data_IF_152022765638
#
_entry.id   IF_152022765638
#
_cell.length_a   1.000
_cell.length_b   1.000
_cell.length_c   1.000
_cell.angle_alpha   90.00
_cell.angle_beta   90.00
_cell.angle_gamma   90.00
#
_symmetry.space_group_name_H-M   'P 1'
#
loop_
_entity.id
_entity.type
_entity.pdbx_description
1 polymer ?
#
# COMPACT_ATOMS: atom_id res chain seq x y z
N UNK A 1 8.96 23.45 -16.48
CA UNK A 1 8.05 23.55 -15.55
C UNK A 1 7.27 25.06 -15.48
N UNK A 2 7.90 26.55 -15.77
CA UNK A 2 7.13 27.64 -15.79
C UNK A 2 6.29 27.59 -16.99
N UNK A 3 6.59 27.36 -18.13
CA UNK A 3 5.63 26.98 -19.47
C UNK A 3 4.08 25.98 -19.07
N UNK A 4 4.38 24.92 -18.87
CA UNK A 4 3.18 24.39 -17.79
C UNK A 4 2.33 24.72 -17.31
N UNK A 5 2.90 25.19 -16.03
CA UNK A 5 2.20 26.12 -15.10
C UNK A 5 1.25 27.63 -15.41
N UNK A 6 2.10 27.68 -16.99
CA UNK A 6 1.15 29.17 -17.12
C UNK A 6 0.28 28.47 -17.84
N UNK A 7 0.33 27.34 -18.63
CA UNK A 7 -0.62 26.73 -19.67
C UNK A 7 -2.09 26.48 -18.29
N UNK A 8 -1.20 25.64 -17.15
CA UNK A 8 -2.51 25.07 -15.93
C UNK A 8 -3.27 26.39 -15.21
N UNK A 9 -2.56 27.20 -15.41
CA UNK A 9 -3.19 28.94 -14.40
C UNK A 9 -4.19 29.19 -15.98
N UNK A 10 -4.16 29.16 -17.34
CA UNK A 10 -4.76 29.07 -18.46
C UNK A 10 -5.74 28.77 -18.28
N UNK A 11 -5.71 27.32 -18.28
CA UNK A 11 -7.15 26.50 -18.24
C UNK A 11 -7.83 26.18 -17.04
N UNK A 12 -7.22 26.54 -15.73
CA UNK A 12 -8.44 26.59 -14.88
C UNK A 12 -9.41 27.74 -14.64
N UNK A 13 -8.52 28.96 -14.96
CA UNK A 13 -9.27 30.07 -15.47
C UNK A 13 -10.59 30.00 -16.58
N UNK A 14 -10.73 29.24 -16.99
CA UNK A 14 -11.79 28.51 -18.08
C UNK A 14 -12.72 27.61 -17.48
N UNK A 15 -12.39 27.20 -16.76
CA UNK A 15 -13.27 26.38 -15.46
C UNK A 15 -14.06 26.82 -14.53
N UNK A 16 -15.14 26.00 -14.34
CA UNK A 16 -16.17 26.61 -12.84
C UNK A 16 -15.65 26.38 -11.59
N UNK A 17 -15.38 27.34 -10.78
CA UNK A 17 -14.82 26.82 -9.66
C UNK A 17 -15.54 25.91 -8.65
N UNK A 18 -17.02 25.87 -8.78
CA UNK A 18 -18.08 25.47 -7.57
C UNK A 18 -18.28 24.20 -8.25
N UNK A 19 -17.70 24.12 -9.62
CA UNK A 19 -18.81 22.27 -10.14
C UNK A 19 -17.12 21.80 -10.76
N UNK A 20 -17.69 20.45 -10.80
CA UNK A 20 -16.66 19.67 -11.49
C UNK A 20 -15.36 19.06 -10.69
N UNK A 21 -14.46 18.29 -11.54
CA UNK A 21 -13.12 18.12 -11.13
C UNK A 21 -12.39 19.09 -10.17
N UNK A 22 -12.30 20.01 -11.12
CA UNK A 22 -11.42 21.30 -10.50
C UNK A 22 -11.65 21.81 -9.05
N UNK A 23 -13.19 21.72 -9.05
CA UNK A 23 -13.46 22.42 -7.47
C UNK A 23 -13.13 21.31 -6.60
N UNK A 24 -13.38 19.79 -6.96
CA UNK A 24 -13.30 18.85 -5.84
C UNK A 24 -11.74 18.74 -5.74
N UNK A 25 -10.90 18.72 -6.28
CA UNK A 25 -9.42 18.86 -6.33
C UNK A 25 -8.98 20.02 -5.11
N UNK A 26 -9.64 21.26 -5.69
CA UNK A 26 -9.38 22.58 -4.82
C UNK A 26 -9.79 22.25 -3.35
N UNK A 27 -10.60 21.90 -2.98
CA UNK A 27 -11.46 21.54 -1.94
C UNK A 27 -10.41 20.08 -1.10
N UNK A 28 -10.34 19.48 -2.02
CA UNK A 28 -9.28 18.30 -1.11
C UNK A 28 -8.08 18.34 -0.52
N UNK A 29 -7.27 18.90 -1.55
CA UNK A 29 -5.76 19.53 -1.26
C UNK A 29 -5.40 21.28 -2.12
N UNK A 30 -5.74 21.98 -0.95
CA UNK A 30 -6.09 23.28 -1.94
C UNK A 30 -3.95 23.60 -1.96
N UNK A 31 -3.47 23.37 -1.41
CA UNK A 31 -2.15 23.57 -1.64
C UNK A 31 -1.01 22.73 -2.10
N UNK A 32 -1.30 21.38 -2.12
CA UNK A 32 -1.14 20.72 -3.93
C UNK A 32 -1.48 21.17 -5.02
N UNK A 33 -2.63 21.82 -5.72
CA UNK A 33 -3.13 22.35 -6.36
C UNK A 33 -2.47 23.50 -6.71
N UNK A 34 -2.42 24.72 -5.30
CA UNK A 34 -1.32 25.87 -5.27
C UNK A 34 -0.07 25.67 -5.81
N UNK A 35 0.40 24.72 -5.47
CA UNK A 35 1.89 24.17 -6.16
C UNK A 35 2.25 23.63 -6.98
N UNK A 36 0.86 23.01 -7.91
CA UNK A 36 0.83 23.11 -9.09
C UNK A 36 0.29 23.77 -10.41
N UNK A 37 -0.32 24.96 -9.78
CA UNK A 37 -0.22 26.08 -10.19
C UNK A 37 0.93 27.40 -10.02
N UNK A 38 1.76 27.15 -9.35
CA UNK A 38 2.70 28.04 -9.13
C UNK A 38 4.05 27.57 -9.66
N UNK A 39 4.10 25.98 -9.99
CA UNK A 39 4.91 25.20 -11.20
C UNK A 39 6.25 24.60 -9.91
N UNK A 40 5.97 25.19 -8.66
CA UNK A 40 6.48 24.35 -7.66
C UNK A 40 6.60 22.74 -7.95
N UNK A 41 5.28 22.39 -8.06
CA UNK A 41 5.49 20.91 -8.11
C UNK A 41 4.62 20.31 -9.97
N UNK A 42 4.60 19.50 -10.04
CA UNK A 42 4.02 18.75 -11.28
C UNK A 42 2.91 17.93 -10.86
N UNK A 43 1.48 18.38 -11.60
CA UNK A 43 0.61 17.42 -10.87
C UNK A 43 0.35 16.21 -11.83
N UNK A 44 -0.40 14.34 -11.21
CA UNK A 44 -0.35 13.69 -11.74
C UNK A 44 -1.18 14.03 -13.20
N UNK A 45 -0.69 13.05 -13.94
CA UNK A 45 -1.66 12.93 -15.35
C UNK A 45 -3.38 12.79 -15.50
N UNK A 46 -3.87 12.18 -14.43
CA UNK A 46 -4.95 11.79 -14.43
C UNK A 46 -6.18 12.84 -14.05
N UNK A 47 -4.71 14.08 -13.03
CA UNK A 47 -5.46 15.46 -12.67
C UNK A 47 -5.31 16.31 -13.69
N UNK A 48 -4.77 16.81 -15.08
CA UNK A 48 -5.04 17.46 -16.21
C UNK A 48 -5.82 16.64 -16.86
N UNK A 49 -6.24 14.88 -16.75
CA UNK A 49 -7.19 14.80 -17.69
C UNK A 49 -8.29 15.09 -17.13
N UNK A 50 -8.71 15.12 -16.28
CA UNK A 50 -10.15 15.73 -15.55
C UNK A 50 -10.04 16.91 -15.64
N UNK A 51 -9.14 18.02 -15.30
CA UNK A 51 -9.46 19.21 -15.97
C UNK A 51 -10.11 19.50 -16.79
N UNK A 52 -9.42 18.73 -18.27
CA UNK A 52 -9.53 18.57 -19.68
C UNK A 52 -10.91 18.27 -20.01
N UNK A 53 -11.28 16.95 -19.05
CA UNK A 53 -12.77 16.73 -19.20
C UNK A 53 -13.80 18.29 -18.42
N UNK A 54 -13.65 18.86 -17.62
CA UNK A 54 -14.17 19.72 -17.50
C UNK A 54 -13.77 20.73 -18.23
N UNK A 55 -13.60 20.88 -18.85
CA UNK A 55 -13.35 22.10 -20.08
C UNK A 55 -14.38 21.55 -21.16
N UNK A 56 -13.98 19.83 -21.55
CA UNK A 56 -14.95 19.58 -22.29
C UNK A 56 -16.03 19.81 -21.65
N UNK A 57 -16.99 19.67 -20.61
CA UNK A 57 -18.17 20.13 -20.42
C UNK A 57 -18.83 21.30 -20.53
N UNK A 58 -17.38 21.88 -20.38
CA UNK A 58 -17.94 23.87 -20.32
C UNK A 58 -17.84 24.24 -21.80
N UNK A 59 -17.07 24.06 -22.23
CA UNK A 59 -16.62 24.30 -23.67
C UNK A 59 -16.73 23.45 -25.15
N UNK A 60 -17.18 22.23 -24.88
CA UNK A 60 -17.38 21.77 -25.91
C UNK A 60 -15.70 21.17 -26.57
N UNK A 61 -15.86 19.49 -26.98
CA UNK A 61 -14.76 18.82 -27.41
C UNK A 61 -13.67 19.50 -27.65
N UNK A 62 -14.08 20.67 -29.22
CA UNK A 62 -13.50 20.98 -29.62
C UNK A 62 -12.34 21.61 -29.18
N UNK A 63 -12.80 22.72 -27.97
CA UNK A 63 -11.49 23.33 -26.64
C UNK A 63 -10.93 21.92 -26.67
N UNK A 64 -10.75 20.86 -26.41
CA UNK A 64 -10.05 19.90 -25.91
C UNK A 64 -8.76 19.53 -26.68
N UNK A 65 -9.67 18.78 -27.99
CA UNK A 65 -8.96 18.63 -29.21
C UNK A 65 -7.70 19.47 -29.66
N UNK A 66 -7.77 20.54 -29.39
CA UNK A 66 -6.68 21.89 -29.46
C UNK A 66 -6.09 21.90 -27.89
N UNK A 67 -6.78 21.99 -27.07
CA UNK A 67 -5.29 21.88 -25.42
C UNK A 67 -4.70 20.54 -25.28
N UNK A 68 -5.31 19.44 -25.65
CA UNK A 68 -4.74 17.92 -24.86
C UNK A 68 -3.62 17.73 -25.56
N UNK A 69 -3.27 18.00 -26.85
CA UNK A 69 -2.04 17.13 -27.46
C UNK A 69 -0.83 18.21 -26.80
N UNK A 70 -1.30 19.62 -27.22
CA UNK A 70 -0.34 20.71 -25.96
C UNK A 70 -0.24 20.28 -24.58
N UNK A 71 -1.66 20.13 -23.89
CA UNK A 71 -1.24 20.07 -22.44
C UNK A 71 -0.38 18.83 -22.25
N UNK A 72 -0.30 17.35 -22.73
CA UNK A 72 -0.11 16.38 -22.68
C UNK A 72 2.09 16.69 -23.17
N UNK A 73 2.25 17.37 -24.24
CA UNK A 73 3.59 17.68 -24.31
C UNK A 73 4.23 18.72 -23.20
N UNK A 74 3.55 19.72 -23.23
CA UNK A 74 4.24 20.85 -21.88
C UNK A 74 4.00 19.68 -20.36
N UNK A 75 3.43 18.92 -19.85
CA UNK A 75 3.44 18.02 -19.12
C UNK A 75 4.19 17.51 -19.12
N UNK A 76 5.21 16.59 -20.04
CA UNK A 76 5.96 15.64 -20.23
C UNK A 76 6.91 16.70 -20.12
N UNK A 77 7.50 17.87 -20.55
CA UNK A 77 8.31 18.74 -20.53
C UNK A 77 8.47 19.04 -19.00
N UNK A 78 7.63 19.38 -17.83
CA UNK A 78 7.28 19.57 -17.00
C UNK A 78 8.38 18.80 -16.12
N UNK A 79 7.40 17.41 -16.32
CA UNK A 79 8.18 16.06 -15.56
C UNK A 79 9.62 16.22 -15.84
N UNK A 80 9.81 16.11 -16.74
CA UNK A 80 11.59 15.80 -17.20
C UNK A 80 11.95 16.70 -16.51
N UNK A 81 11.93 17.90 -16.46
CA UNK A 81 12.46 19.20 -15.79
C UNK A 81 12.38 18.87 -14.22
N UNK A 82 11.17 18.31 -13.90
CA UNK A 82 11.10 18.27 -12.28
C UNK A 82 11.96 16.91 -11.67
N UNK A 83 12.15 16.07 -12.51
CA UNK A 83 12.67 15.27 -12.31
C UNK A 83 14.51 14.96 -12.63
N UNK A 84 15.01 16.02 -12.90
CA UNK A 84 16.39 16.19 -13.42
C UNK A 84 16.73 17.41 -11.92
N UNK A 85 15.88 17.20 -10.94
CA UNK A 85 16.56 18.15 -9.88
C UNK A 85 17.17 17.36 -9.06
N UNK A 86 17.95 17.74 -8.48
CA UNK A 86 18.42 16.65 -7.43
C UNK A 86 17.63 15.96 -5.99
N UNK A 87 18.44 14.38 -5.63
CA UNK A 87 16.86 14.02 -5.06
C UNK A 87 16.02 13.69 -5.38
N UNK A 88 16.19 13.23 -6.92
CA UNK A 88 14.60 12.88 -7.64
C UNK A 88 14.39 11.65 -7.04
N UNK A 89 15.24 10.85 -7.26
CA UNK A 89 14.86 8.82 -7.09
C UNK A 89 14.41 8.74 -5.56
N UNK A 90 15.10 9.42 -4.37
CA UNK A 90 14.34 9.78 -3.59
C UNK A 90 13.16 10.15 -3.10
N UNK A 91 12.83 11.25 -3.59
CA UNK A 91 11.58 11.86 -3.73
C UNK A 91 10.05 11.32 -4.41
N UNK A 92 10.76 10.41 -5.34
CA UNK A 92 10.11 9.80 -6.27
C UNK A 92 9.59 8.52 -5.51
N UNK A 93 10.26 7.95 -4.40
CA UNK A 93 10.57 6.38 -3.59
C UNK A 93 9.49 7.46 -2.96
N UNK A 94 9.28 7.81 -2.03
CA UNK A 94 8.47 8.43 -0.99
C UNK A 94 7.18 9.11 -1.33
N UNK A 95 7.21 9.48 -2.54
CA UNK A 95 5.19 9.71 -2.94
C UNK A 95 4.89 8.42 -3.51
N UNK A 96 5.97 7.59 -4.24
CA UNK A 96 5.50 6.10 -4.39
C UNK A 96 4.85 5.18 -3.46
N UNK A 97 5.58 5.60 -2.25
CA UNK A 97 5.24 4.56 -1.05
C UNK A 97 4.06 5.17 -0.41
N UNK A 98 3.82 6.41 -0.75
CA UNK A 98 2.85 7.38 -0.36
C UNK A 98 1.42 6.90 -0.92
N UNK A 99 1.46 6.95 -2.39
CA UNK A 99 0.68 6.67 -3.27
C UNK A 99 0.40 5.05 -3.37
N UNK A 100 1.39 3.88 -2.93
CA UNK A 100 0.87 2.55 -2.44
C UNK A 100 0.05 2.07 -1.33
N UNK A 101 0.39 3.07 -0.39
CA UNK A 101 -0.34 3.12 0.81
C UNK A 101 -1.98 3.50 0.54
N UNK A 102 -2.00 5.03 0.09
CA UNK A 102 -2.94 5.88 -0.58
C UNK A 102 -4.45 4.33 -1.35
N UNK A 103 -3.34 3.67 -2.09
CA UNK A 103 -4.25 2.65 -3.27
C UNK A 103 -4.54 2.12 -2.26
N UNK A 104 -3.58 1.01 -1.19
CA UNK A 104 -4.32 -0.17 -0.43
C UNK A 104 -5.59 -0.02 0.44
N UNK A 105 -5.50 1.52 0.71
CA UNK A 105 -6.61 1.80 1.71
C UNK A 105 -8.06 2.19 0.67
N UNK A 106 -8.01 2.79 -0.39
CA UNK A 106 -8.74 2.93 -0.84
C UNK A 106 -9.95 1.44 -1.35
N UNK A 107 -8.57 0.85 -2.01
CA UNK A 107 -9.11 -0.35 -1.99
C UNK A 107 -10.05 -1.13 -0.87
N UNK A 108 -9.30 -1.39 -0.05
CA UNK A 108 -9.97 -1.84 1.36
C UNK A 108 -11.25 -1.13 1.52
N UNK A 109 -11.41 0.47 1.42
CA UNK A 109 -12.24 1.16 1.59
C UNK A 109 -14.00 0.70 1.02
N UNK A 110 -13.24 0.62 -0.85
CA UNK A 110 -14.22 -0.19 -1.75
C UNK A 110 -14.73 -1.08 -1.32
N UNK A 111 -14.40 -2.37 -0.65
CA UNK A 111 -14.75 -3.57 -0.14
C UNK A 111 -15.68 -3.49 0.99
N UNK A 112 -15.58 -2.78 2.21
CA UNK A 112 -15.87 -2.16 2.96
C UNK A 112 -17.08 -2.28 2.33
N UNK A 113 -17.27 -0.65 2.02
CA UNK A 113 -18.73 0.15 1.54
C UNK A 113 -19.54 -1.33 0.37
N UNK A 114 -19.03 -1.56 -0.42
CA UNK A 114 -19.48 -2.87 -0.96
C UNK A 114 -20.23 -4.22 -0.06
N UNK A 115 -19.55 -4.57 0.68
CA UNK A 115 -20.29 -5.37 1.82
C UNK A 115 -21.28 -4.55 2.57
N UNK A 116 -21.07 -3.21 2.90
CA UNK A 116 -22.02 -2.38 3.47
C UNK A 116 -23.33 -2.12 2.57
N UNK A 117 -22.75 -1.97 1.57
CA UNK A 117 -24.23 -1.81 0.50
C UNK A 117 -25.01 -3.32 0.18
N UNK A 118 -24.56 -4.18 0.25
CA UNK A 118 -24.83 -5.62 -0.08
C UNK A 118 -26.22 -6.24 1.03
N UNK A 119 -25.10 -5.67 2.73
CA UNK A 119 -26.08 -5.63 3.87
C UNK A 119 -27.01 -5.23 4.37
N UNK A 120 -26.96 -3.64 3.20
CA UNK A 120 -28.21 -2.15 3.54
C UNK A 120 -28.84 -3.04 2.42
N UNK A 121 -28.99 -4.05 1.84
CA UNK A 121 -30.61 -4.67 0.25
C UNK A 121 -31.58 -3.58 0.67
N UNK A 122 -31.58 -2.10 0.54
CA UNK A 122 -32.64 -1.34 -0.15
C UNK A 122 -33.23 -0.51 0.99
N UNK A 123 -32.51 -0.88 2.20
CA UNK A 123 -32.96 0.07 3.34
C UNK A 123 -32.50 1.62 2.98
N UNK A 124 -33.18 2.35 3.81
CA UNK A 124 -32.36 3.84 4.08
C UNK A 124 -31.07 4.40 4.52
N UNK A 125 -30.00 4.19 3.29
CA UNK A 125 -29.03 4.88 3.75
C UNK A 125 -28.05 4.27 2.32
N UNK A 126 -28.53 3.14 1.64
CA UNK A 126 -28.25 2.29 0.14
C UNK A 126 -27.47 3.61 -0.49
N UNK A 127 -28.48 4.32 -0.75
CA UNK A 127 -27.99 5.54 -1.93
C UNK A 127 -26.60 6.28 -1.79
N UNK A 128 -26.66 6.82 0.06
CA UNK A 128 -25.27 7.42 0.67
C UNK A 128 -24.36 6.24 0.36
N UNK A 129 -24.18 5.11 0.63
CA UNK A 129 -23.38 3.99 0.28
C UNK A 129 -22.95 3.69 -0.62
N UNK A 130 -23.43 3.84 -1.51
CA UNK A 130 -23.45 3.65 -3.19
C UNK A 130 -22.79 4.90 -3.85
N UNK A 131 -22.93 5.85 -3.65
CA UNK A 131 -22.17 7.24 -4.04
C UNK A 131 -20.78 7.47 -3.10
N UNK A 132 -20.81 6.98 -1.94
CA UNK A 132 -19.29 6.53 -1.30
C UNK A 132 -18.48 5.35 -1.86
N UNK A 133 -19.00 4.45 -2.10
CA UNK A 133 -18.49 3.67 -2.78
C UNK A 133 -18.03 3.96 -4.11
N UNK A 134 -18.66 4.91 -4.88
CA UNK A 134 -18.54 5.35 -6.50
C UNK A 134 -16.95 6.40 -6.16
N UNK A 135 -16.94 6.78 -5.15
CA UNK A 135 -15.82 7.94 -4.36
C UNK A 135 -15.02 6.97 -4.32
N UNK A 136 -14.66 6.07 -3.65
CA UNK A 136 -13.67 4.90 -2.79
C UNK A 136 -13.02 4.19 -4.44
N UNK A 137 -13.96 4.00 -5.27
CA UNK A 137 -13.52 3.10 -6.47
C UNK A 137 -12.84 3.78 -7.23
N UNK A 138 -13.62 5.52 -7.42
CA UNK A 138 -12.45 6.66 -8.09
C UNK A 138 -11.06 7.12 -7.85
N UNK A 139 -11.28 6.89 -6.21
CA UNK A 139 -9.89 6.82 -5.23
C UNK A 139 -8.76 6.14 -5.24
N UNK A 140 -9.38 4.82 -5.55
CA UNK A 140 -8.46 3.30 -5.93
C UNK A 140 -7.67 3.30 -7.43
N UNK A 141 -8.60 3.57 -8.58
CA UNK A 141 -8.21 3.92 -9.63
C UNK A 141 -7.60 4.70 -9.80
N UNK A 142 -7.35 6.22 -9.70
CA UNK A 142 -6.36 7.44 -9.90
C UNK A 142 -5.35 7.09 -8.70
N UNK A 143 -5.09 6.50 -7.91
CA UNK A 143 -4.34 6.03 -7.24
C UNK A 143 -3.24 5.19 -7.13
N UNK A 144 -3.88 3.87 -8.06
CA UNK A 144 -2.97 3.05 -8.63
C UNK A 144 -2.73 3.74 -10.20
N UNK A 145 -3.47 4.66 -10.69
CA UNK A 145 -2.52 5.53 -11.99
C UNK A 145 -1.25 5.99 -11.71
N UNK A 146 -1.40 7.31 -10.75
CA UNK A 146 -0.55 7.52 -10.40
C UNK A 146 0.73 6.92 -9.37
N UNK A 147 1.09 5.56 -9.01
CA UNK A 147 1.74 4.94 -8.64
C UNK A 147 2.22 3.88 -9.93
N UNK A 148 1.60 3.92 -11.18
CA UNK A 148 2.31 3.40 -12.54
C UNK A 148 2.82 4.39 -12.66
N UNK A 149 2.64 5.82 -12.88
CA UNK A 149 3.43 7.31 -13.26
C UNK A 149 4.56 7.35 -12.68
N UNK A 150 4.76 7.05 -11.30
CA UNK A 150 5.79 7.56 -10.50
C UNK A 150 6.64 6.14 -10.45
N UNK A 151 6.21 4.66 -10.87
CA UNK A 151 7.25 3.91 -10.73
C UNK A 151 8.00 4.07 -12.17
N UNK A 152 6.98 4.79 -13.40
CA UNK A 152 7.48 4.79 -14.90
C UNK A 152 8.59 6.07 -14.87
N UNK A 153 8.72 6.82 -14.32
CA UNK A 153 9.65 7.81 -13.72
C UNK A 153 10.82 7.41 -12.92
N UNK A 154 10.64 6.67 -12.33
CA UNK A 154 11.41 6.00 -11.53
C UNK A 154 12.48 4.99 -12.78
N UNK A 155 11.82 4.28 -13.26
CA UNK A 155 12.72 3.26 -13.93
C UNK A 155 13.11 4.14 -15.30
N UNK A 156 12.80 5.08 -15.76
CA UNK A 156 13.25 6.09 -16.96
C UNK A 156 14.24 6.93 -16.20
N UNK A 157 14.48 7.42 -14.72
CA UNK A 157 16.15 7.73 -13.84
C UNK A 157 16.88 6.77 -14.16
N UNK A 158 16.48 5.57 -13.63
CA UNK A 158 17.44 4.51 -13.70
C UNK A 158 18.00 3.85 -15.15
N UNK A 159 17.33 4.04 -16.04
CA UNK A 159 17.68 3.80 -17.19
C UNK A 159 18.80 4.78 -17.94
N UNK A 160 18.45 6.27 -17.80
CA UNK A 160 19.15 7.03 -18.18
C UNK A 160 20.17 7.51 -16.67
N UNK A 161 20.51 6.85 -15.96
CA UNK A 161 21.72 6.37 -15.19
C UNK A 161 22.69 5.68 -15.63
N UNK A 162 22.23 4.57 -16.01
CA UNK A 162 22.45 2.97 -17.10
C UNK A 162 23.33 3.34 -18.21
N UNK A 163 22.85 4.42 -18.84
CA UNK A 163 22.98 4.80 -20.19
C UNK A 163 24.35 6.16 -20.09
N UNK A 164 23.87 6.85 -18.74
CA UNK A 164 24.99 7.59 -18.90
C UNK A 164 26.59 7.39 -18.21
N UNK A 165 26.27 6.14 -17.82
CA UNK A 165 27.54 5.24 -17.11
C UNK A 165 27.90 4.54 -18.56
N UNK A 166 27.46 3.91 -19.52
CA UNK A 166 27.87 2.98 -20.44
C UNK A 166 27.48 4.24 -22.12
N UNK A 167 28.45 5.11 -22.15
CA UNK A 167 27.73 6.07 -23.46
C UNK A 167 28.97 5.22 -24.12
N UNK A 168 28.36 3.78 -24.93
CA UNK A 168 28.70 3.36 -26.37
C UNK A 168 28.20 2.24 -26.19
N UNK A 169 26.88 1.58 -25.64
CA UNK A 169 25.98 0.44 -26.28
C UNK A 169 25.44 0.43 -27.46
N UNK A 170 26.42 0.36 -28.63
CA UNK A 170 26.13 0.98 -30.39
C UNK A 170 25.57 -0.87 -30.42
N UNK A 171 24.46 -0.99 -31.12
CA UNK A 171 24.47 -2.12 -31.66
C UNK A 171 25.48 -2.23 -32.68
N UNK A 172 26.22 -3.32 -32.96
CA UNK A 172 27.06 -3.57 -33.50
C UNK A 172 26.59 -5.02 -34.53
N UNK A 173 26.41 -5.15 -35.67
CA UNK A 173 25.94 -6.25 -36.58
C UNK A 173 27.11 -7.52 -36.66
N UNK A 174 27.29 -8.26 -36.14
CA UNK A 174 27.99 -9.37 -36.74
C UNK A 174 28.08 -10.01 -37.74
N UNK A 175 28.95 -10.10 -39.13
CA UNK A 175 28.81 -10.41 -39.96
C UNK A 175 30.15 -11.73 -39.99
N UNK A 176 29.88 -12.81 -39.92
CA UNK A 176 30.24 -13.98 -40.67
C UNK A 176 31.86 -14.66 -41.08
N UNK A 177 32.52 -15.34 -39.98
CA UNK A 177 33.43 -16.94 -40.10
C UNK A 177 34.70 -16.75 -40.75
N UNK A 178 35.38 -17.73 -41.32
CA UNK A 178 35.65 -19.02 -41.09
C UNK A 178 36.38 -20.04 -40.27
N UNK A 179 36.10 -21.25 -40.22
CA UNK A 179 36.21 -22.71 -40.33
C UNK A 179 37.69 -23.40 -39.82
N UNK A 180 37.46 -24.43 -39.38
CA UNK A 180 37.94 -26.00 -39.55
C UNK A 180 37.03 -27.08 -38.76
N UNK A 181 36.96 -27.87 -39.12
CA UNK A 181 37.61 -29.06 -38.99
C UNK A 181 36.24 -30.13 -38.34
N UNK A 182 35.28 -30.83 -38.87
CA UNK A 182 35.37 -32.17 -39.37
C UNK A 182 34.40 -32.91 -38.03
N UNK A 183 33.11 -33.74 -37.76
CA UNK A 183 32.26 -33.97 -37.06
C UNK A 183 32.91 -36.35 -37.03
N UNK A 184 32.36 -36.90 -36.53
CA UNK A 184 30.66 -37.05 -36.02
C UNK A 184 29.63 -36.84 -34.97
N UNK A 185 28.62 -37.22 -35.18
CA UNK A 185 27.32 -37.39 -34.09
C UNK A 185 27.50 -38.50 -33.85
N UNK A 186 27.05 -38.49 -32.34
CA UNK A 186 26.67 -39.57 -31.62
C UNK A 186 25.90 -38.73 -30.30
N UNK A 187 24.21 -38.93 -30.55
CA UNK A 187 22.93 -38.51 -29.76
C UNK A 187 23.50 -39.35 -28.75
N UNK A 188 23.38 -38.13 -27.47
CA UNK A 188 23.18 -38.48 -25.72
C UNK A 188 22.88 -37.02 -25.55
N UNK A 189 21.68 -36.84 -25.36
CA UNK A 189 21.02 -36.22 -24.23
C UNK A 189 21.48 -35.52 -23.23
N UNK A 190 22.31 -34.14 -23.09
CA UNK A 190 22.63 -33.58 -21.63
C UNK A 190 21.35 -33.09 -20.81
N UNK A 191 21.20 -33.48 -19.89
CA UNK A 191 20.23 -33.17 -18.65
C UNK A 191 21.15 -31.59 -18.48
N UNK A 192 20.61 -30.67 -18.93
CA UNK A 192 21.13 -29.22 -18.05
C UNK A 192 20.95 -29.03 -16.95
N UNK A 193 21.60 -29.03 -16.25
CA UNK A 193 21.92 -28.59 -14.33
C UNK A 193 20.90 -28.03 -14.46
N UNK A 194 19.74 -28.04 -13.83
CA UNK A 194 18.18 -27.32 -13.46
C UNK A 194 18.95 -25.62 -12.92
N UNK A 195 18.16 -25.11 -13.50
CA UNK A 195 18.66 -23.60 -12.82
C UNK A 195 18.50 -23.50 -11.31
N UNK A 196 20.10 -22.59 -11.00
CA UNK A 196 20.02 -22.42 -9.45
C UNK A 196 18.39 -21.81 -8.69
N UNK A 197 18.34 -22.33 -7.71
CA UNK A 197 17.11 -22.10 -6.87
C UNK A 197 16.86 -20.25 -7.07
N UNK A 198 15.65 -19.64 -7.33
CA UNK A 198 15.75 -18.38 -6.98
C UNK A 198 16.47 -18.29 -5.88
N UNK A 199 17.03 -16.56 -5.87
CA UNK A 199 18.10 -16.14 -4.62
C UNK A 199 16.97 -16.06 -3.62
N UNK A 200 16.70 -16.58 -2.48
CA UNK A 200 15.96 -16.40 -1.31
C UNK A 200 15.76 -14.86 -1.37
N UNK A 201 14.59 -14.56 -0.54
CA UNK A 201 14.30 -12.76 -0.63
C UNK A 201 14.83 -12.08 0.07
N UNK A 202 15.53 -12.61 1.10
CA UNK A 202 16.79 -11.92 1.79
C UNK A 202 17.93 -11.24 1.15
N UNK A 203 18.33 -12.86 0.35
CA UNK A 203 19.39 -12.08 -0.32
C UNK A 203 19.34 -10.99 -1.94
N UNK A 204 18.35 -11.12 -2.27
CA UNK A 204 17.95 -10.30 -3.38
C UNK A 204 17.58 -8.80 -2.66
N UNK A 205 16.92 -9.34 -1.20
CA UNK A 205 16.96 -7.43 -0.79
C UNK A 205 18.12 -6.75 -0.51
N UNK A 206 19.29 -7.29 0.59
CA UNK A 206 20.21 -7.23 0.83
C UNK A 206 21.06 -6.42 -0.83
N UNK A 207 21.02 -7.18 -2.10
CA UNK A 207 21.46 -6.97 -2.83
C UNK A 207 20.58 -5.58 -3.98
N UNK A 208 19.30 -5.36 -3.69
CA UNK A 208 18.59 -4.33 -3.73
C UNK A 208 19.12 -2.90 -3.42
N UNK A 209 19.22 -3.02 -1.93
CA UNK A 209 19.69 -2.29 -0.54
C UNK A 209 21.27 -1.96 -0.90
N UNK A 210 22.14 -2.67 -1.33
CA UNK A 210 23.65 -2.47 -1.67
C UNK A 210 23.27 -1.54 -3.12
N UNK A 211 22.58 -1.67 -4.14
CA UNK A 211 22.91 -1.43 -5.42
C UNK A 211 21.68 0.10 -5.40
N UNK A 212 21.09 0.70 -4.04
CA UNK A 212 20.20 1.78 -3.74
C UNK A 212 19.15 1.32 -4.70
N UNK A 213 18.65 0.45 -4.56
CA UNK A 213 17.60 -0.20 -5.27
C UNK A 213 16.32 0.10 -4.13
N UNK A 214 16.25 1.06 -3.52
CA UNK A 214 15.32 0.85 -2.37
C UNK A 214 13.97 1.04 -2.38
N UNK A 215 13.23 1.20 -3.60
CA UNK A 215 12.07 0.75 -4.20
C UNK A 215 11.48 -0.14 -4.31
N UNK A 216 12.25 -1.41 -5.20
CA UNK A 216 12.15 -1.89 -5.26
C UNK A 216 12.48 -3.58 -3.85
N UNK A 217 13.37 -2.87 -3.33
CA UNK A 217 13.31 -3.58 -2.13
C UNK A 217 12.12 -3.52 -1.00
N UNK A 218 11.56 -1.76 -1.33
CA UNK A 218 10.05 -2.33 -0.57
C UNK A 218 9.37 -3.16 -1.09
N UNK A 219 9.17 -2.96 -2.21
CA UNK A 219 8.32 -3.65 -3.01
C UNK A 219 8.25 -5.14 -2.53
N UNK A 220 9.75 -5.72 -2.68
CA UNK A 220 9.96 -6.58 -2.36
C UNK A 220 9.44 -7.45 -0.72
N UNK A 221 9.89 -6.68 -0.31
CA UNK A 221 9.27 -6.72 1.87
C UNK A 221 8.04 -6.89 1.35
N UNK A 222 7.16 -5.94 0.98
CA UNK A 222 5.65 -5.84 0.84
C UNK A 222 5.36 -7.17 0.58
N UNK A 223 5.93 -7.67 -0.65
CA UNK A 223 5.42 -8.95 -1.52
C UNK A 223 5.46 -10.23 -0.49
N UNK A 224 6.70 -10.07 -0.02
CA UNK A 224 7.38 -10.63 1.17
C UNK A 224 6.27 -11.18 2.31
N UNK A 225 5.73 -10.02 2.70
CA UNK A 225 5.02 -9.66 3.97
C UNK A 225 3.59 -10.17 3.53
N UNK A 226 2.92 -10.30 1.98
CA UNK A 226 1.78 -10.70 1.25
C UNK A 226 1.83 -12.17 0.97
N UNK A 227 2.63 -12.87 1.11
CA UNK A 227 2.59 -13.85 0.76
C UNK A 227 2.14 -15.27 1.26
N UNK A 228 2.39 -15.46 2.72
CA UNK A 228 2.21 -16.40 3.12
C UNK A 228 2.57 -16.16 4.57
N UNK A 229 1.49 -16.04 5.41
CA UNK A 229 1.52 -15.87 7.02
C UNK A 229 2.81 -16.90 7.78
N UNK A 230 2.84 -17.75 7.19
CA UNK A 230 3.69 -19.15 7.66
C UNK A 230 4.67 -19.17 7.05
N UNK A 231 5.48 -18.52 6.01
CA UNK A 231 6.97 -18.46 5.79
C UNK A 231 7.39 -17.25 6.75
N UNK A 232 6.59 -16.20 7.19
CA UNK A 232 7.04 -15.11 8.26
C UNK A 232 8.29 -15.83 9.20
N UNK A 233 8.29 -16.60 9.74
CA UNK A 233 9.54 -16.72 11.03
C UNK A 233 10.64 -17.36 10.08
N UNK A 234 10.71 -17.77 8.90
CA UNK A 234 11.93 -18.08 7.95
C UNK A 234 12.44 -17.21 7.46
N UNK A 235 11.27 -15.87 7.15
CA UNK A 235 11.55 -14.77 6.07
C UNK A 235 12.56 -14.35 6.86
N UNK A 236 11.71 -13.90 8.15
CA UNK A 236 13.13 -13.53 9.74
C UNK A 236 14.35 -13.59 9.76
N UNK A 237 14.16 -15.26 9.87
CA UNK A 237 15.46 -16.17 9.54
C UNK A 237 16.85 -15.64 8.68
N UNK A 238 15.95 -15.75 7.51
CA UNK A 238 16.34 -14.95 6.24
C UNK A 238 17.52 -13.75 6.05
N UNK A 239 16.27 -12.75 6.18
CA UNK A 239 17.16 -11.48 6.75
C UNK A 239 18.22 -11.28 7.74
N UNK A 240 18.11 -11.98 8.77
CA UNK A 240 18.75 -11.87 10.42
C UNK A 240 20.51 -12.80 9.85
N UNK A 241 19.95 -13.88 9.02
CA UNK A 241 21.31 -14.53 8.47
C UNK A 241 22.30 -13.68 7.19
N UNK A 242 21.42 -12.76 6.67
CA UNK A 242 22.28 -11.53 6.36
C UNK A 242 22.52 -10.80 6.55
N UNK A 243 22.40 -9.99 7.62
CA UNK A 243 22.17 -9.24 8.21
C UNK A 243 21.43 -8.25 8.12
N UNK A 244 20.35 -8.26 7.58
CA UNK A 244 19.28 -7.28 7.69
C UNK A 244 18.38 -7.70 8.84
N UNK A 245 18.60 -7.47 9.41
CA UNK A 245 18.03 -7.67 11.11
C UNK A 245 16.67 -5.73 11.56
N UNK A 246 17.44 -5.21 10.96
CA UNK A 246 16.87 -3.85 10.94
C UNK A 246 15.60 -3.94 10.06
N UNK A 247 15.34 -4.91 9.05
CA UNK A 247 14.42 -4.26 8.02
C UNK A 247 13.29 -5.35 8.87
N UNK A 248 13.10 -6.35 9.90
CA UNK A 248 12.38 -6.97 10.74
C UNK A 248 11.14 -6.41 11.40
N UNK A 249 11.42 -4.97 11.48
CA UNK A 249 10.41 -3.90 12.10
C UNK A 249 9.37 -3.51 10.66
N UNK A 250 10.15 -3.41 10.22
CA UNK A 250 9.38 -2.71 8.57
C UNK A 250 8.59 -4.12 7.86
N UNK A 251 9.37 -5.38 7.93
CA UNK A 251 8.26 -6.16 7.56
C UNK A 251 7.38 -7.09 8.31
N UNK A 252 7.24 -6.69 10.23
CA UNK A 252 6.39 -6.78 10.70
C UNK A 252 5.00 -5.40 10.92
N UNK A 253 5.32 -3.93 10.36
CA UNK A 253 4.39 -3.48 9.93
C UNK A 253 3.38 -3.49 8.88
N UNK A 254 4.04 -4.38 8.02
CA UNK A 254 3.63 -4.30 7.03
C UNK A 254 2.67 -5.88 6.71
N UNK A 255 2.70 -6.92 7.57
CA UNK A 255 2.29 -8.09 8.21
C UNK A 255 0.62 -7.13 9.01
N UNK A 256 1.14 -6.13 10.17
CA UNK A 256 -0.11 -5.33 10.37
C UNK A 256 -1.18 -5.62 9.98
N UNK A 257 -0.65 -4.72 8.90
CA UNK A 257 -1.76 -4.59 7.67
C UNK A 257 -2.24 -5.39 7.14
N UNK A 258 -1.97 -7.02 7.47
CA UNK A 258 -2.59 -7.90 6.93
C UNK A 258 -4.33 -8.13 6.77
N UNK A 259 -5.64 -8.67 6.11
CA UNK A 259 -7.01 -8.92 6.88
C UNK A 259 -6.62 -9.42 8.09
N UNK A 260 -7.74 -9.44 9.24
CA UNK A 260 -7.50 -10.18 10.75
C UNK A 260 -7.47 -11.45 10.35
N UNK A 261 -7.72 -12.58 9.40
CA UNK A 261 -7.53 -13.46 9.77
C UNK A 261 -6.17 -13.97 9.08
N UNK A 262 -5.44 -13.44 8.77
CA UNK A 262 -4.21 -13.80 8.13
C UNK A 262 -2.72 -13.13 9.03
N UNK A 263 -3.40 -11.68 9.91
CA UNK A 263 -2.51 -11.24 10.77
C UNK A 263 -2.82 -12.10 12.05
N UNK A 264 -4.05 -13.06 12.22
CA UNK A 264 -3.79 -14.21 13.02
C UNK A 264 -3.01 -15.05 12.87
N UNK A 265 -2.92 -15.69 11.48
CA UNK A 265 -2.28 -16.50 11.36
C UNK A 265 -0.73 -16.59 11.19
N UNK A 266 -0.64 -15.09 10.57
CA UNK A 266 1.02 -14.79 11.19
C UNK A 266 1.65 -14.67 12.70
N UNK A 267 0.94 -13.83 13.93
CA UNK A 267 1.06 -14.08 14.95
C UNK A 267 1.51 -15.74 15.20
N UNK A 268 0.00 -16.76 14.52
CA UNK A 268 0.12 -17.94 15.41
C UNK A 268 1.22 -18.27 14.64
N UNK A 269 2.09 -18.26 13.75
CA UNK A 269 3.03 -19.01 13.02
C UNK A 269 4.74 -18.04 13.79
N UNK A 270 4.83 -17.01 13.73
CA UNK A 270 5.81 -16.50 14.94
C UNK A 270 5.64 -17.34 16.44
N UNK A 271 4.58 -17.63 17.19
CA UNK A 271 4.50 -18.42 18.19
C UNK A 271 4.96 -19.44 17.98
N UNK A 272 4.63 -20.37 17.12
CA UNK A 272 4.87 -21.58 16.88
C UNK A 272 6.23 -21.66 16.42
N UNK A 273 6.84 -20.69 15.55
CA UNK A 273 8.22 -20.24 15.61
C UNK A 273 9.51 -20.37 16.87
N UNK A 274 8.76 -20.12 18.00
CA UNK A 274 9.12 -19.67 19.18
C UNK A 274 9.34 -18.22 19.05
N UNK A 275 8.90 -17.47 18.20
CA UNK A 275 9.15 -15.91 18.19
C UNK A 275 8.16 -15.26 18.56
N UNK A 276 7.76 -15.44 20.17
CA UNK A 276 6.87 -15.19 20.64
C UNK A 276 6.99 -13.43 21.23
N UNK A 277 8.30 -12.60 21.21
CA UNK A 277 8.55 -11.25 21.46
C UNK A 277 7.78 -10.35 20.25
N UNK A 278 8.30 -10.68 18.74
CA UNK A 278 7.71 -10.59 17.77
C UNK A 278 6.14 -10.78 17.50
N UNK A 279 5.57 -12.09 18.03
CA UNK A 279 3.99 -12.36 17.97
C UNK A 279 3.14 -11.32 18.65
N UNK A 280 4.16 -11.20 19.59
CA UNK A 280 3.00 -10.21 20.35
C UNK A 280 3.44 -8.75 19.89
N UNK A 281 4.59 -8.12 19.61
CA UNK A 281 4.65 -7.04 19.22
C UNK A 281 3.55 -6.49 18.20
N UNK A 282 3.57 -7.98 16.63
CA UNK A 282 3.09 -7.61 15.51
C UNK A 282 0.96 -7.56 16.38
N UNK A 283 0.85 -8.59 17.06
CA UNK A 283 -0.42 -8.06 17.57
C UNK A 283 -0.87 -6.80 18.34
N UNK A 284 0.21 -5.91 19.18
CA UNK A 284 -0.12 -5.02 19.91
C UNK A 284 -0.15 -3.50 18.57
N UNK A 285 0.96 -3.64 17.60
CA UNK A 285 0.61 -2.97 16.59
C UNK A 285 -1.01 -3.21 15.98
N UNK A 286 -1.57 -4.26 15.30
CA UNK A 286 -2.96 -4.94 15.54
C UNK A 286 -3.98 -3.70 15.96
N UNK A 287 -3.81 -3.62 17.12
CA UNK A 287 -5.09 -2.34 18.15
C UNK A 287 -5.01 -0.96 17.37
N UNK A 288 -4.15 -0.68 16.77
CA UNK A 288 -4.66 0.66 15.82
C UNK A 288 -5.23 0.43 14.96
N UNK A 289 -6.12 -0.30 14.59
CA UNK A 289 -7.03 -0.82 13.26
C UNK A 289 -8.25 -0.31 14.17
N UNK A 290 -9.68 -0.34 13.48
CA UNK A 290 -10.81 -0.66 13.91
C UNK A 290 -11.25 -1.43 14.44
N UNK A 291 -11.78 -1.47 15.58
CA UNK A 291 -12.33 -2.13 17.12
C UNK A 291 -13.07 -3.37 16.14
N UNK A 292 -13.65 -3.30 15.18
CA UNK A 292 -14.45 -4.55 14.70
C UNK A 292 -13.16 -5.30 13.82
N UNK A 293 -11.97 -4.57 13.41
CA UNK A 293 -11.15 -5.47 12.81
C UNK A 293 -10.54 -7.01 13.79
N UNK A 294 -10.11 -5.97 14.85
CA UNK A 294 -9.78 -6.24 16.51
C UNK A 294 -10.39 -7.66 16.64
N UNK A 295 -11.77 -6.88 17.06
CA UNK A 295 -12.95 -8.40 17.42
C UNK A 295 -12.41 -9.52 16.18
N UNK A 296 -12.56 -9.38 14.73
CA UNK A 296 -11.93 -10.51 14.22
C UNK A 296 -10.90 -11.20 14.17
N UNK A 297 -9.70 -10.73 14.06
CA UNK A 297 -8.27 -10.95 14.41
C UNK A 297 -8.40 -11.79 15.75
N UNK A 298 -8.85 -11.30 16.78
CA UNK A 298 -9.34 -12.19 17.86
C UNK A 298 -9.58 -13.43 17.77
N UNK A 299 -11.32 -13.50 16.76
CA UNK A 299 -11.81 -14.57 16.37
C UNK A 299 -11.22 -15.51 16.11
N UNK A 300 -10.45 -15.04 14.57
CA UNK A 300 -9.35 -15.65 13.97
C UNK A 300 -8.46 -16.54 14.39
N UNK A 301 -8.15 -16.22 15.67
CA UNK A 301 -6.73 -16.73 16.89
C UNK A 301 -7.72 -17.50 17.50
N UNK A 302 -8.85 -17.82 18.20
CA UNK A 302 -9.60 -18.21 19.18
C UNK A 302 -9.90 -19.98 17.77
N UNK A 303 -10.86 -19.51 16.79
CA UNK A 303 -10.84 -20.57 15.92
C UNK A 303 -9.96 -21.26 15.36
N UNK A 304 -7.99 -20.48 15.82
CA UNK A 304 -7.13 -21.46 15.31
C UNK A 304 -6.54 -22.08 16.73
N UNK A 305 -7.20 -22.15 17.55
CA UNK A 305 -6.96 -22.65 19.31
C UNK A 305 -5.58 -21.78 19.94
N UNK A 306 -5.38 -20.43 19.72
CA UNK A 306 -4.88 -19.92 20.09
C UNK A 306 -5.51 -18.51 20.87
N UNK A 307 -5.89 -18.85 22.14
CA UNK A 307 -6.30 -18.28 22.75
C UNK A 307 -5.98 -17.19 24.03
N UNK A 308 -4.44 -17.55 24.32
CA UNK A 308 -3.51 -16.82 24.57
C UNK A 308 -3.21 -15.53 24.12
N UNK A 309 -2.56 -15.89 22.90
CA UNK A 309 -2.53 -14.27 21.51
C UNK A 309 -3.97 -14.16 21.42
N UNK A 310 -5.13 -14.80 21.92
CA UNK A 310 -6.38 -13.31 21.38
C UNK A 310 -6.40 -12.51 22.91
N UNK A 311 -6.13 -13.21 23.59
CA UNK A 311 -5.88 -12.66 25.06
C UNK A 311 -4.60 -11.52 25.35
N UNK A 312 -3.76 -11.82 24.74
CA UNK A 312 -2.46 -10.48 24.40
C UNK A 312 -3.26 -9.69 23.83
N UNK A 313 -3.63 -9.71 22.59
CA UNK A 313 -4.58 -8.74 21.49
C UNK A 313 -5.64 -7.88 22.35
N UNK A 314 -6.12 -8.23 23.06
CA UNK A 314 -7.05 -8.23 24.10
C UNK A 314 -6.31 -6.91 25.19
N UNK A 315 -5.68 -7.65 25.40
CA UNK A 315 -4.64 -7.15 27.13
C UNK A 315 -4.27 -5.65 26.26
N UNK A 316 -3.73 -5.88 25.07
CA UNK A 316 -3.26 -4.74 24.18
C UNK A 316 -4.19 -3.48 24.14
N UNK A 317 -5.49 -4.09 23.39
CA UNK A 317 -6.59 -3.36 23.29
C UNK A 317 -7.50 -2.42 24.81
N UNK A 318 -7.13 -2.86 25.96
CA UNK A 318 -7.49 -2.55 27.10
C UNK A 318 -6.33 -1.42 27.37
N UNK A 319 -5.10 -1.93 27.04
CA UNK A 319 -4.02 -0.42 27.21
C UNK A 319 -4.30 0.75 26.18
N UNK A 320 -4.47 0.27 25.16
CA UNK A 320 -4.27 1.89 24.04
C UNK A 320 -5.70 2.23 23.96
N UNK A 321 -6.82 1.35 24.50
CA UNK A 321 -8.10 2.29 24.12
C UNK A 321 -9.11 2.71 25.06
N UNK A 322 -10.14 3.38 24.91
CA UNK A 322 -11.03 3.82 26.01
C UNK A 322 -11.89 2.16 26.46
N UNK A 323 -12.28 2.15 27.87
CA UNK A 323 -13.17 0.70 28.24
C UNK A 323 -14.40 1.07 26.86
N UNK A 324 -14.83 2.01 26.42
CA UNK A 324 -15.72 2.04 25.80
C UNK A 324 -16.40 1.27 24.20
N UNK A 325 -14.30 1.98 23.48
CA UNK A 325 -14.42 1.37 22.58
C UNK A 325 -13.68 -0.46 22.56
N UNK A 326 -13.23 -0.55 23.72
CA UNK A 326 -12.62 -2.15 24.23
C UNK A 326 -14.40 -3.13 24.37
N UNK A 327 -14.95 -2.37 24.83
CA UNK A 327 -16.53 -3.14 24.86
C UNK A 327 -17.11 -3.27 23.54
N UNK A 328 -16.91 -1.99 22.79
CA UNK A 328 -17.18 -2.08 21.38
C UNK A 328 -16.59 -3.11 20.39
N UNK A 329 -15.87 -3.61 20.67
CA UNK A 329 -14.78 -4.38 20.17
C UNK A 329 -15.55 -5.72 20.62
N UNK A 330 -16.35 -5.99 21.29
CA UNK A 330 -17.08 -7.57 21.42
C UNK A 330 -18.38 -7.49 20.86
N UNK A 331 -19.09 -6.55 20.11
CA UNK A 331 -20.64 -6.04 19.62
C UNK A 331 -20.42 -7.65 18.92
N UNK A 332 -19.43 -8.22 17.80
CA UNK A 332 -19.76 -9.48 16.43
C UNK A 332 -19.92 -10.32 17.41
N UNK A 333 -19.77 -10.46 18.69
CA UNK A 333 -19.59 -11.98 18.93
C UNK A 333 -19.45 -11.94 20.59
N UNK A 334 -20.46 -11.39 21.16
CA UNK A 334 -20.23 -11.11 22.78
C UNK A 334 -20.27 -12.17 23.26
N UNK A 335 -20.65 -13.31 22.80
CA UNK A 335 -20.54 -15.06 23.85
C UNK A 335 -19.04 -15.16 23.79
N UNK A 336 -18.45 -14.81 22.76
CA UNK A 336 -16.94 -15.53 23.18
C UNK A 336 -16.03 -14.16 23.00
N UNK A 337 -16.22 -12.94 23.20
CA UNK A 337 -15.21 -11.97 23.33
C UNK A 337 -15.59 -10.98 25.00
N UNK A 338 -17.14 -11.01 25.41
CA UNK A 338 -16.66 -10.60 26.24
C UNK A 338 -16.13 -10.88 27.39
N UNK A 339 -16.48 -12.54 27.98
CA UNK A 339 -15.26 -13.56 28.72
C UNK A 339 -13.96 -13.18 28.52
N UNK A 340 -13.44 -12.68 27.02
CA UNK A 340 -12.03 -12.74 26.82
C UNK A 340 -11.60 -11.35 27.14
N UNK A 341 -12.28 -10.24 26.91
CA UNK A 341 -12.00 -9.15 27.43
C UNK A 341 -11.48 -8.90 28.92
N UNK A 342 -12.80 -9.59 29.54
CA UNK A 342 -12.67 -9.78 31.22
C UNK A 342 -11.63 -10.14 31.72
N UNK A 343 -11.01 -11.14 30.83
CA UNK A 343 -9.82 -12.11 31.58
C UNK A 343 -9.03 -11.32 31.17
N UNK A 344 -8.62 -10.59 29.93
CA UNK A 344 -7.62 -9.96 29.50
C UNK A 344 -7.47 -8.04 30.37
N UNK A 345 -8.66 -7.77 30.72
CA UNK A 345 -8.73 -6.79 31.24
C UNK A 345 -8.07 -6.68 33.20
N UNK A 346 -8.00 -7.84 33.74
CA UNK A 346 -7.63 -8.67 34.65
C UNK A 346 -6.26 -8.84 34.67
N UNK A 347 -5.98 -9.46 33.55
CA UNK A 347 -4.30 -9.59 33.35
C UNK A 347 -3.60 -8.53 33.65
N UNK A 348 -4.42 -6.91 32.55
CA UNK A 348 -3.71 -5.70 33.16
C UNK A 348 -3.70 -5.42 34.75
N UNK A 349 -4.66 -4.86 35.10
CA UNK A 349 -4.66 -4.58 36.05
C UNK A 349 -6.42 -4.61 36.40
N UNK A 350 -6.52 -4.95 38.31
CA UNK A 350 -7.82 -4.39 39.04
C UNK A 350 -8.79 -3.61 38.43
N UNK A 351 -8.22 -2.38 38.54
CA UNK A 351 -8.28 -1.37 38.11
C UNK A 351 -9.00 -1.01 36.44
N UNK A 352 -8.48 -1.56 35.41
CA UNK A 352 -8.92 -1.73 34.25
C UNK A 352 -9.93 -3.04 34.20
N UNK A 353 -10.19 -3.81 34.87
CA UNK A 353 -11.15 -4.88 35.35
C UNK A 353 -12.35 -4.28 35.31
N UNK A 354 -12.39 -3.33 36.54
CA UNK A 354 -13.49 -2.73 36.91
C UNK A 354 -14.37 -1.28 35.87
N UNK A 355 -13.41 -0.79 35.26
CA UNK A 355 -13.81 -0.01 33.96
C UNK A 355 -14.57 -0.50 32.93
N UNK A 356 -14.02 -1.69 32.70
CA UNK A 356 -14.38 -2.54 31.57
C UNK A 356 -15.75 -2.77 32.03
N UNK A 357 -15.97 -3.71 33.28
CA UNK A 357 -17.33 -4.17 34.08
C UNK A 357 -18.34 -3.03 34.02
N UNK A 358 -17.49 -1.66 34.07
CA UNK A 358 -18.54 -0.86 34.67
C UNK A 358 -19.21 -0.66 32.84
N UNK A 359 -18.03 0.17 32.12
CA UNK A 359 -18.92 0.26 30.64
C UNK A 359 -19.45 -0.99 29.88
N UNK A 360 -19.29 -2.02 29.96
CA UNK A 360 -20.36 -3.42 29.81
C UNK A 360 -21.69 -3.00 30.28
N UNK A 361 -22.01 -2.64 31.49
CA UNK A 361 -23.13 -2.29 32.54
C UNK A 361 -23.78 -1.36 31.84
N UNK A 362 -22.45 0.07 31.46
CA UNK A 362 -23.75 0.72 30.91
C UNK A 362 -24.21 0.72 29.42
N UNK A 363 -24.11 0.07 28.69
CA UNK A 363 -23.64 -0.35 27.07
C UNK A 363 -25.14 -1.32 27.01
N UNK A 364 -25.77 -2.18 28.05
CA UNK A 364 -26.70 -2.49 28.44
C UNK A 364 -26.45 -4.22 27.98
N UNK A 365 -25.39 -4.77 28.23
CA UNK A 365 -24.71 -5.87 28.01
C UNK A 365 -25.13 -6.62 29.16
N UNK A 366 -25.94 -7.05 29.49
CA UNK A 366 -26.77 -7.91 31.18
C UNK A 366 -25.41 -9.35 30.50
N UNK A 367 -24.68 -9.61 31.82
CA UNK A 367 -24.25 -10.79 31.87
C UNK A 367 -24.93 -12.30 31.77
#
# INVERSE_FOLDING_TARGET
MAEFARFLRGLTRLLDETAGWYAVFTLRDPEGMRACLDGTDVPPWDVVESLLHDLAGWRGEYAVRTAGPRARRLHEEAVAAYDARPGAPARLGDRLDMMLRERQYAALRERELRAALLAAAGGPGAARLADELAWARDDHVRSGARARELQGRLDALASAAVSRRFPGGGTGPYEREPDAGSAPRTSGTPVAPAPPPPPANATRLARLRATGRGGEAHALLCAAAHAHPSELPRLMDELESVGLAAEVPTLLWEVACLPPPRLAAAADALTAAGRTAESVRLLRQGVARPVGEVAHTALALLGAGRPAEARELFAALVRARTPEEAVEATASAPGELVPLLLEAAADVSPYRHRDISHALRAGGAGF
#
